data_IF_262077666917
#
_entry.id   IF_262077666917
#
_cell.length_a   1.000
_cell.length_b   1.000
_cell.length_c   1.000
_cell.angle_alpha   90.00
_cell.angle_beta   90.00
_cell.angle_gamma   90.00
#
_symmetry.space_group_name_H-M   'P 1'
#
loop_
_entity.id
_entity.type
_entity.pdbx_description
1 polymer ?
#
# COMPACT_ATOMS: atom_id res chain seq x y z
N UNK A 1 21.04 -15.91 19.09
CA UNK A 1 21.03 -14.86 17.72
C UNK A 1 20.02 -13.82 17.50
N UNK A 2 20.36 -12.99 17.62
CA UNK A 2 19.98 -11.42 17.30
C UNK A 2 18.55 -10.92 15.93
N UNK A 3 17.24 -11.72 16.37
CA UNK A 3 16.64 -11.00 15.37
C UNK A 3 16.39 -9.40 15.60
N UNK A 4 17.14 -8.53 14.77
CA UNK A 4 17.30 -7.64 14.53
C UNK A 4 16.01 -6.88 13.66
N UNK A 5 14.91 -6.90 14.49
CA UNK A 5 13.74 -5.97 13.62
C UNK A 5 14.22 -5.26 12.57
N UNK A 6 14.42 -5.16 10.84
CA UNK A 6 14.73 -4.60 10.14
C UNK A 6 13.93 -3.12 10.02
N UNK A 7 14.00 -2.11 10.73
CA UNK A 7 13.23 -0.87 10.74
C UNK A 7 13.79 -0.22 9.33
N UNK A 8 13.21 -0.27 8.35
CA UNK A 8 13.97 0.90 7.10
C UNK A 8 13.11 2.08 7.63
N UNK A 9 14.28 3.12 7.05
CA UNK A 9 13.64 4.65 7.10
C UNK A 9 12.46 4.59 6.07
N UNK A 10 10.93 5.50 6.66
CA UNK A 10 9.64 5.50 6.43
C UNK A 10 9.90 6.58 5.58
N UNK A 11 10.64 7.15 4.90
CA UNK A 11 10.99 8.02 3.79
C UNK A 11 11.28 7.55 2.69
N UNK A 12 12.48 6.35 2.92
CA UNK A 12 13.14 5.98 1.73
C UNK A 12 11.84 4.53 1.47
N UNK A 13 11.34 3.98 2.14
CA UNK A 13 10.49 2.72 1.85
C UNK A 13 9.22 3.83 1.04
N UNK A 14 8.71 5.07 1.35
CA UNK A 14 8.11 5.41 0.68
C UNK A 14 8.61 5.88 -0.82
N UNK A 15 10.25 6.38 -0.92
CA UNK A 15 11.22 6.37 -2.12
C UNK A 15 10.93 5.08 -2.95
N UNK A 16 11.01 4.09 -2.49
CA UNK A 16 10.78 2.26 -3.52
C UNK A 16 9.43 2.17 -3.74
N UNK A 17 8.57 2.87 -3.03
CA UNK A 17 7.46 2.49 -2.96
C UNK A 17 7.21 3.16 -4.63
N UNK A 18 7.56 4.07 -4.73
CA UNK A 18 7.36 4.89 -6.40
C UNK A 18 8.24 4.18 -7.43
N UNK A 19 8.84 2.92 -7.23
CA UNK A 19 10.27 2.76 -7.99
C UNK A 19 8.91 1.26 -8.41
N UNK A 20 8.84 1.45 -9.67
CA UNK A 20 8.06 0.41 -10.95
C UNK A 20 9.26 -0.86 -11.48
N UNK A 21 8.79 -2.01 -10.56
CA UNK A 21 9.68 -3.29 -10.65
C UNK A 21 10.68 -4.02 -9.56
N UNK A 22 11.58 -4.52 -9.98
CA UNK A 22 12.36 -5.34 -9.26
C UNK A 22 13.89 -4.40 -9.58
N UNK A 23 14.06 -3.82 -9.98
CA UNK A 23 15.42 -2.80 -10.59
C UNK A 23 15.24 -1.31 -10.49
N UNK A 24 16.09 -1.16 -10.05
CA UNK A 24 16.45 0.62 -10.31
C UNK A 24 17.79 1.73 -10.30
N UNK A 25 17.64 2.42 -11.41
CA UNK A 25 19.28 2.98 -11.27
C UNK A 25 19.27 4.08 -9.89
N UNK A 26 20.65 4.05 -9.85
CA UNK A 26 20.80 5.26 -8.53
C UNK A 26 20.53 6.70 -9.25
N UNK A 27 20.86 7.25 -10.07
CA UNK A 27 20.12 8.26 -10.54
C UNK A 27 18.73 8.94 -10.64
N UNK A 28 17.41 7.48 -10.97
CA UNK A 28 16.22 7.44 -10.69
C UNK A 28 16.05 7.96 -9.27
N UNK A 29 16.76 6.88 -8.46
CA UNK A 29 16.20 6.90 -6.32
C UNK A 29 16.52 8.67 -6.36
N UNK A 30 17.72 8.76 -6.92
CA UNK A 30 18.37 10.68 -6.52
C UNK A 30 17.46 11.68 -6.89
N UNK A 31 16.79 11.18 -8.53
CA UNK A 31 15.83 12.23 -8.89
C UNK A 31 14.58 12.07 -8.25
N UNK A 32 14.07 10.86 -8.00
CA UNK A 32 12.42 11.12 -6.55
C UNK A 32 12.79 11.41 -5.71
N UNK A 33 14.17 11.03 -5.02
CA UNK A 33 14.55 11.89 -3.68
C UNK A 33 14.28 13.44 -3.51
N UNK A 34 15.12 13.91 -4.72
CA UNK A 34 14.37 15.53 -4.93
C UNK A 34 13.56 15.77 -4.94
N UNK A 35 12.57 15.42 -5.84
CA UNK A 35 11.34 15.67 -6.30
C UNK A 35 10.09 15.27 -5.40
N UNK A 36 10.19 14.24 -4.47
CA UNK A 36 9.27 13.88 -3.27
C UNK A 36 9.61 14.94 -2.21
N UNK A 37 10.79 14.59 -2.27
CA UNK A 37 11.15 15.14 -0.45
C UNK A 37 11.76 17.24 -0.46
N UNK A 38 11.52 17.40 -1.40
CA UNK A 38 12.40 19.11 -1.99
C UNK A 38 13.69 18.92 -1.11
N UNK A 39 14.64 17.65 -1.39
CA UNK A 39 15.85 17.87 -0.98
C UNK A 39 17.08 17.84 -2.20
N UNK A 40 18.21 19.16 -1.67
CA UNK A 40 19.16 19.07 -2.56
C UNK A 40 19.81 18.17 -3.34
N UNK A 41 20.57 17.80 -4.19
CA UNK A 41 21.44 17.14 -5.01
C UNK A 41 22.19 16.40 -3.95
N UNK A 42 22.88 17.11 -3.26
CA UNK A 42 23.56 16.53 -1.87
C UNK A 42 22.96 15.52 -1.16
N UNK A 43 21.81 16.13 -0.61
CA UNK A 43 21.24 15.84 0.53
C UNK A 43 20.36 14.20 0.13
N UNK A 44 19.97 14.25 -1.12
CA UNK A 44 19.52 13.28 -1.93
C UNK A 44 20.79 11.90 -2.21
N UNK A 45 21.22 12.41 -2.74
CA UNK A 45 22.80 11.23 -2.46
C UNK A 45 22.95 10.95 -1.04
N UNK A 46 23.39 11.67 -0.13
CA UNK A 46 23.43 11.12 1.09
C UNK A 46 22.70 10.33 1.33
N UNK A 47 21.14 10.77 1.41
CA UNK A 47 19.87 10.08 2.06
C UNK A 47 19.63 8.84 1.01
N UNK A 48 20.30 8.34 -0.34
CA UNK A 48 20.07 7.15 -1.07
C UNK A 48 21.53 6.19 -0.38
N UNK A 49 22.35 7.11 -0.98
CA UNK A 49 23.81 5.75 -0.09
C UNK A 49 23.71 5.41 0.98
N UNK A 50 23.06 5.94 1.78
CA UNK A 50 23.47 5.48 3.53
C UNK A 50 22.20 4.38 3.11
N UNK A 51 20.93 4.18 3.11
CA UNK A 51 19.80 3.86 3.07
C UNK A 51 20.45 2.27 2.01
N UNK A 52 20.59 2.67 1.03
CA UNK A 52 21.27 1.50 -0.09
C UNK A 52 22.85 0.64 0.63
N UNK A 53 23.44 1.61 1.26
CA UNK A 53 24.24 0.47 1.74
C UNK A 53 23.76 -0.22 3.41
N UNK A 54 22.94 0.35 4.08
CA UNK A 54 22.24 -0.14 4.90
C UNK A 54 21.38 -1.38 4.74
N UNK A 55 20.61 -1.70 3.18
CA UNK A 55 20.25 -2.64 3.02
C UNK A 55 20.99 -3.84 2.40
N UNK A 56 22.50 -2.91 1.66
CA UNK A 56 22.97 -3.98 1.14
C UNK A 56 23.63 -5.29 2.60
N UNK A 57 24.06 -4.11 3.40
CA UNK A 57 24.47 -5.19 4.80
C UNK A 57 23.60 -6.26 5.02
N UNK A 58 22.29 -5.90 4.72
CA UNK A 58 21.43 -6.84 5.74
C UNK A 58 20.61 -7.46 4.22
N UNK A 59 21.50 -8.03 3.20
CA UNK A 59 21.10 -8.89 2.02
C UNK A 59 19.90 -8.81 1.21
N UNK A 60 19.16 -7.33 1.36
CA UNK A 60 18.18 -7.26 0.60
C UNK A 60 18.47 -6.60 -0.32
N UNK A 61 19.13 -5.67 -1.03
CA UNK A 61 19.43 -5.18 -2.01
C UNK A 61 20.59 -5.80 -2.48
N UNK A 62 20.61 -6.04 -3.82
CA UNK A 62 22.16 -6.04 -4.83
C UNK A 62 22.58 -4.72 -5.69
N UNK A 63 23.83 -4.57 -5.86
CA UNK A 63 24.08 -3.64 -6.66
C UNK A 63 24.86 -4.30 -8.01
N UNK A 64 24.44 -4.05 -9.13
CA UNK A 64 25.35 -4.22 -10.47
C UNK A 64 26.01 -2.88 -11.44
N UNK A 65 26.66 -2.84 -12.00
CA UNK A 65 27.31 -1.93 -13.20
C UNK A 65 28.26 -0.84 -12.36
N UNK A 66 28.94 -0.43 -13.26
CA UNK A 66 29.93 0.46 -12.26
C UNK A 66 29.52 1.78 -12.19
N UNK A 67 30.93 2.00 -11.19
CA UNK A 67 30.84 3.95 -10.24
C UNK A 67 30.20 4.44 -11.19
N UNK A 68 28.97 4.60 -11.11
CA UNK A 68 28.20 5.78 -11.43
C UNK A 68 26.59 5.53 -12.37
N UNK A 69 26.75 3.96 -12.96
CA UNK A 69 25.85 3.31 -13.42
C UNK A 69 24.98 2.37 -12.67
N UNK A 70 25.24 2.95 -11.77
CA UNK A 70 24.85 1.23 -10.78
C UNK A 70 23.28 1.41 -10.68
N UNK A 71 22.83 -0.24 -11.05
CA UNK A 71 21.76 -0.71 -10.79
C UNK A 71 21.46 -1.15 -9.49
N UNK A 72 20.34 -1.29 -8.78
CA UNK A 72 19.92 -1.82 -7.56
C UNK A 72 19.14 -2.64 -8.46
N UNK A 73 19.13 -4.17 -7.37
CA UNK A 73 18.64 -4.80 -7.80
C UNK A 73 17.52 -5.44 -5.94
N UNK A 74 16.44 -5.08 -6.23
CA UNK A 74 15.54 -5.65 -4.88
C UNK A 74 15.62 -6.98 -4.62
N UNK A 75 15.72 -7.68 -3.50
CA UNK A 75 15.64 -9.31 -2.90
C UNK A 75 13.90 -9.13 -2.95
N UNK A 76 13.22 -10.52 -2.85
CA UNK A 76 11.74 -10.75 -2.83
C UNK A 76 11.55 -10.09 -1.46
N UNK A 77 12.80 -10.57 -0.63
CA UNK A 77 12.28 -10.22 1.10
C UNK A 77 11.97 -9.07 1.06
N UNK A 78 12.57 -7.83 0.30
CA UNK A 78 12.45 -6.94 0.41
C UNK A 78 11.18 -6.16 -0.03
N UNK A 79 10.71 -6.26 -1.05
CA UNK A 79 9.71 -6.40 -1.85
C UNK A 79 8.15 -6.89 -0.97
N UNK A 80 8.46 -7.70 -0.23
CA UNK A 80 7.34 -8.31 0.79
C UNK A 80 7.28 -7.69 1.91
N UNK A 81 8.34 -6.78 2.25
CA UNK A 81 8.55 -5.69 3.50
C UNK A 81 8.02 -4.69 3.05
N UNK A 82 8.39 -4.03 1.46
CA UNK A 82 7.60 -2.50 1.04
C UNK A 82 6.50 -2.67 1.11
N UNK A 83 5.79 -3.68 0.03
CA UNK A 83 4.96 -3.65 -0.65
C UNK A 83 3.90 -4.06 0.22
N UNK A 84 2.54 -3.55 0.70
CA UNK A 84 1.62 -3.67 1.51
C UNK A 84 0.96 -4.81 1.51
N UNK A 85 1.72 -6.19 2.14
CA UNK A 85 0.97 -7.87 2.19
C UNK A 85 -0.42 -7.50 2.29
N UNK A 86 -1.57 -7.82 1.85
CA UNK A 86 -2.63 -8.05 2.71
C UNK A 86 -2.67 -9.53 3.72
N UNK A 87 -1.64 -10.04 3.92
CA UNK A 87 -1.62 -11.11 4.67
C UNK A 87 -0.85 -11.00 5.86
N UNK A 88 -0.02 -10.09 6.55
CA UNK A 88 0.83 -10.17 7.77
C UNK A 88 0.96 -9.00 8.30
N UNK A 89 -0.20 -9.13 9.42
CA UNK A 89 -0.64 -8.53 11.00
C UNK A 89 -0.94 -9.57 11.84
N UNK A 90 0.30 -10.30 11.71
CA UNK A 90 0.16 -11.31 12.97
C UNK A 90 1.49 -11.28 13.24
N UNK A 91 2.20 -10.72 14.25
CA UNK A 91 3.00 -10.72 15.04
C UNK A 91 3.85 -9.52 15.22
N UNK A 92 2.88 -8.91 16.69
CA UNK A 92 3.58 -8.17 17.57
C UNK A 92 2.60 -8.12 18.86
N UNK A 93 2.31 -9.15 19.48
CA UNK A 93 2.01 -9.53 20.83
C UNK A 93 2.12 -7.96 22.12
N UNK A 94 0.95 -7.30 22.64
CA UNK A 94 1.05 -6.68 23.84
C UNK A 94 1.08 -4.77 23.59
N UNK A 95 0.12 -4.27 23.41
CA UNK A 95 -0.52 -3.38 24.15
C UNK A 95 -2.26 -2.93 23.54
N UNK A 96 -3.20 -3.00 24.89
CA UNK A 96 -4.34 -2.73 25.19
C UNK A 96 -5.40 -3.39 23.42
N UNK A 97 -6.49 -4.37 24.36
CA UNK A 97 -7.09 -4.74 23.51
C UNK A 97 -8.41 -3.79 22.53
N UNK A 98 -7.97 -1.95 23.32
CA UNK A 98 -8.59 -1.18 23.06
C UNK A 98 -8.32 -0.66 21.07
N UNK A 99 -7.04 -0.66 21.53
CA UNK A 99 -6.16 -0.41 20.27
C UNK A 99 -6.37 -1.58 19.15
N UNK A 100 -5.82 -2.69 19.78
CA UNK A 100 -6.47 -4.01 18.43
C UNK A 100 -7.92 -3.49 18.09
N UNK A 101 -9.01 -3.48 18.89
CA UNK A 101 -10.11 -3.17 18.03
C UNK A 101 -10.23 -1.93 16.89
N UNK A 102 -9.25 -1.31 17.33
CA UNK A 102 -9.49 -0.26 16.82
C UNK A 102 -8.65 0.01 15.09
N UNK A 103 -7.80 -1.24 15.49
CA UNK A 103 -6.94 -1.29 14.56
C UNK A 103 -7.66 -2.19 13.36
N UNK A 104 -8.59 -2.78 14.01
CA UNK A 104 -9.43 -4.06 13.36
C UNK A 104 -10.37 -3.03 12.64
N UNK A 105 -11.10 -2.36 13.44
CA UNK A 105 -12.04 -1.67 12.36
C UNK A 105 -11.50 -0.53 11.58
N UNK A 106 -10.59 -0.14 11.65
CA UNK A 106 -9.66 0.58 10.93
C UNK A 106 -9.36 -0.15 9.25
N UNK A 107 -8.80 -1.60 9.74
CA UNK A 107 -7.94 -2.42 8.90
C UNK A 107 -9.54 -2.85 7.88
N UNK A 108 -10.67 -2.99 8.80
CA UNK A 108 -11.93 -3.42 7.54
C UNK A 108 -12.43 -2.30 6.95
N UNK A 109 -12.55 -1.16 7.10
CA UNK A 109 -12.99 0.28 6.44
C UNK A 109 -12.21 -0.24 5.44
N UNK A 110 -10.65 0.17 5.62
CA UNK A 110 -10.50 0.04 3.94
C UNK A 110 -10.06 -1.11 3.25
N UNK A 111 -10.61 -2.05 4.10
CA UNK A 111 -10.79 -3.17 2.89
C UNK A 111 -12.09 -2.79 2.37
N UNK A 112 -13.24 -2.82 2.89
CA UNK A 112 -14.43 -2.79 2.72
C UNK A 112 -13.96 -1.16 1.64
N UNK A 113 -13.60 -0.17 1.87
CA UNK A 113 -13.41 1.13 0.62
C UNK A 113 -12.56 0.45 -0.64
N UNK A 114 -11.38 -0.53 -0.61
CA UNK A 114 -11.09 -0.87 -1.92
C UNK A 114 -11.66 -2.06 -2.78
N UNK A 115 -12.62 -2.93 -1.88
CA UNK A 115 -13.60 -3.28 -2.79
C UNK A 115 -15.05 -2.92 -3.11
N UNK A 116 -15.43 -2.10 -2.67
CA UNK A 116 -16.15 -1.15 -3.28
C UNK A 116 -15.74 -0.22 -4.83
N UNK A 117 -14.49 0.16 -4.30
CA UNK A 117 -13.70 0.74 -5.79
C UNK A 117 -13.29 -0.54 -6.55
N UNK A 118 -13.34 -1.50 -6.43
CA UNK A 118 -13.47 -2.62 -7.26
C UNK A 118 -14.65 -2.60 -8.24
N UNK A 119 -16.14 -2.90 -7.37
CA UNK A 119 -17.20 -3.47 -7.95
C UNK A 119 -17.54 -2.09 -8.55
N UNK A 120 -17.22 -0.56 -8.48
CA UNK A 120 -17.90 0.64 -9.26
C UNK A 120 -16.68 0.20 -10.76
N UNK A 121 -15.35 -0.25 -10.87
CA UNK A 121 -14.87 -0.32 -11.74
C UNK A 121 -15.33 -1.76 -12.68
N UNK A 122 -15.74 -2.57 -12.44
CA UNK A 122 -16.47 -3.56 -12.76
C UNK A 122 -17.74 -2.99 -13.11
N UNK A 123 -18.28 -2.36 -12.54
CA UNK A 123 -19.69 -1.64 -12.83
C UNK A 123 -19.84 -0.83 -14.33
N UNK A 124 -18.25 -0.08 -14.44
CA UNK A 124 -17.75 0.89 -15.51
C UNK A 124 -17.51 0.10 -16.98
N UNK A 125 -16.70 -1.41 -16.53
CA UNK A 125 -16.76 -2.22 -17.44
C UNK A 125 -17.23 -3.28 -18.23
N UNK A 126 -18.60 -3.35 -17.40
CA UNK A 126 -20.24 -4.10 -17.60
C UNK A 126 -20.74 -3.11 -18.60
N UNK A 127 -20.83 -1.59 -17.93
CA UNK A 127 -21.51 -0.45 -18.99
C UNK A 127 -20.57 -0.55 -20.57
N UNK A 128 -19.25 -0.56 -20.95
CA UNK A 128 -18.70 -0.46 -21.67
C UNK A 128 -18.76 -2.02 -22.77
N UNK A 129 -19.04 -3.21 -22.26
CA UNK A 129 -19.24 -4.45 -22.21
C UNK A 129 -20.44 -4.80 -22.95
N UNK A 130 -21.79 -3.97 -22.70
CA UNK A 130 -23.31 -3.83 -22.72
C UNK A 130 -23.25 -2.74 -24.24
N UNK A 131 -22.28 -1.94 -24.19
CA UNK A 131 -22.76 -1.11 -25.39
C UNK A 131 -22.24 -2.06 -26.59
N UNK A 132 -20.43 -2.43 -26.48
CA UNK A 132 -20.09 -2.61 -27.38
C UNK A 132 -20.38 -4.52 -27.88
N UNK A 133 -21.16 -5.09 -27.40
CA UNK A 133 -21.50 -6.47 -27.66
C UNK A 133 -23.37 -6.63 -27.11
N UNK A 134 -23.50 -5.91 -28.57
CA UNK A 134 -25.45 -6.69 -28.30
C UNK A 134 -25.63 -7.82 -27.95
N UNK A 135 -25.46 -8.96 -28.63
CA UNK A 135 -25.36 -10.36 -28.32
C UNK A 135 -25.68 -10.39 -26.71
N UNK A 136 -24.27 -9.94 -25.93
CA UNK A 136 -24.36 -10.67 -24.21
C UNK A 136 -25.14 -9.75 -23.58
N UNK A 137 -25.86 -8.59 -23.94
CA UNK A 137 -26.85 -7.41 -23.40
C UNK A 137 -27.55 -8.49 -22.15
N UNK A 138 -28.63 -9.47 -22.69
CA UNK A 138 -29.22 -10.29 -21.06
C UNK A 138 -28.33 -10.16 -20.02
N UNK A 139 -27.12 -10.96 -20.39
CA UNK A 139 -26.53 -11.45 -19.29
C UNK A 139 -25.28 -10.30 -18.25
N UNK A 140 -25.25 -9.29 -19.57
CA UNK A 140 -24.78 -8.50 -18.81
C UNK A 140 -25.29 -7.28 -17.59
N UNK A 141 -26.63 -7.31 -18.14
CA UNK A 141 -27.39 -6.41 -17.78
C UNK A 141 -27.93 -6.98 -16.09
N UNK A 142 -27.86 -8.52 -16.32
CA UNK A 142 -28.26 -9.42 -15.21
C UNK A 142 -26.76 -9.26 -13.98
N UNK A 143 -25.45 -9.04 -14.75
CA UNK A 143 -24.08 -9.01 -14.22
C UNK A 143 -23.88 -7.67 -12.86
N UNK A 144 -24.69 -6.39 -14.20
CA UNK A 144 -24.78 -5.08 -13.94
C UNK A 144 -25.95 -4.47 -12.65
N UNK A 145 -27.07 -5.23 -12.97
CA UNK A 145 -28.04 -5.54 -11.47
C UNK A 145 -27.51 -5.91 -10.33
N UNK A 146 -26.23 -6.92 -10.34
CA UNK A 146 -25.45 -7.63 -9.15
C UNK A 146 -24.84 -7.08 -8.57
N UNK A 147 -24.14 -6.48 -9.56
CA UNK A 147 -22.72 -5.41 -8.65
C UNK A 147 -23.39 -4.01 -8.33
N UNK A 148 -24.25 -3.64 -8.83
CA UNK A 148 -24.72 -2.31 -8.30
C UNK A 148 -25.18 -2.98 -6.86
N UNK A 149 -26.23 -4.30 -6.59
CA UNK A 149 -26.34 -5.02 -5.22
C UNK A 149 -25.83 -4.88 -4.13
N UNK A 150 -24.62 -5.49 -4.57
CA UNK A 150 -23.27 -5.40 -4.03
C UNK A 150 -22.21 -4.37 -3.41
N UNK A 151 -22.51 -2.64 -4.62
CA UNK A 151 -21.61 -1.66 -4.02
C UNK A 151 -22.56 -0.95 -3.52
N UNK A 152 -24.08 -1.24 -3.30
CA UNK A 152 -25.09 -0.82 -2.19
C UNK A 152 -24.46 -1.33 -0.91
N UNK A 153 -24.43 -2.67 -0.48
CA UNK A 153 -24.60 -3.26 0.35
C UNK A 153 -22.47 -3.26 1.20
N UNK A 154 -21.67 -3.04 0.22
CA UNK A 154 -20.39 -2.70 0.39
C UNK A 154 -20.58 -0.89 1.00
N UNK A 155 -20.92 -0.33 0.56
CA UNK A 155 -21.45 1.45 1.07
C UNK A 155 -21.85 1.31 2.61
N UNK A 156 -22.77 0.31 2.21
CA UNK A 156 -23.71 0.79 3.92
C UNK A 156 -22.76 0.26 5.04
N UNK A 157 -21.84 -0.75 4.85
CA UNK A 157 -20.97 -1.23 5.50
C UNK A 157 -19.88 -0.52 6.08
N UNK A 158 -19.55 -0.06 4.85
CA UNK A 158 -18.67 1.18 4.71
C UNK A 158 -18.96 2.43 5.79
N UNK A 159 -20.00 2.75 5.44
CA UNK A 159 -20.95 3.62 6.41
C UNK A 159 -21.25 3.89 7.86
N UNK A 160 -20.98 2.19 8.33
CA UNK A 160 -21.35 2.04 9.54
C UNK A 160 -19.97 1.47 10.51
N UNK A 161 -19.28 1.12 9.71
CA UNK A 161 -18.21 1.27 9.78
C UNK A 161 -17.08 2.53 10.22
N UNK A 162 -17.27 3.54 9.74
CA UNK A 162 -17.06 4.66 9.88
C UNK A 162 -17.54 5.73 11.09
N UNK A 163 -18.79 5.25 11.43
CA UNK A 163 -19.68 5.53 12.88
C UNK A 163 -19.18 5.10 13.77
N UNK A 164 -19.15 3.67 13.73
CA UNK A 164 -18.53 3.26 14.94
C UNK A 164 -16.54 3.68 15.06
N UNK A 165 -15.94 3.58 14.50
CA UNK A 165 -14.98 4.50 14.52
C UNK A 165 -14.79 5.71 14.95
N UNK A 166 -15.79 6.55 14.45
CA UNK A 166 -16.08 7.82 14.80
C UNK A 166 -16.43 7.91 16.35
N UNK A 167 -17.44 6.77 16.46
CA UNK A 167 -18.27 7.23 17.96
C UNK A 167 -17.29 6.34 19.23
N UNK A 168 -16.25 5.53 18.63
CA UNK A 168 -15.20 4.72 19.78
C UNK A 168 -13.93 5.92 19.64
N UNK A 169 -13.79 6.75 18.85
CA UNK A 169 -12.56 7.59 18.90
C UNK A 169 -13.05 9.19 19.70
N UNK A 170 -14.62 9.37 19.25
CA UNK A 170 -15.35 10.32 21.09
C UNK A 170 -15.13 9.82 22.10
N UNK A 171 -15.59 8.68 22.67
CA UNK A 171 -15.32 8.24 23.64
C UNK A 171 -14.10 8.64 24.56
N UNK A 172 -12.81 7.94 23.78
CA UNK A 172 -11.34 8.04 24.55
C UNK A 172 -10.85 9.29 24.38
N UNK A 173 -11.78 10.26 24.00
CA UNK A 173 -11.40 12.07 24.56
C UNK A 173 -12.24 12.17 25.41
N UNK A 174 -13.22 11.30 25.67
CA UNK A 174 -14.06 12.47 26.81
C UNK A 174 -13.33 12.10 28.54
N UNK A 175 -13.00 10.73 28.63
CA UNK A 175 -12.20 10.00 29.51
C UNK A 175 -11.22 10.97 30.43
N UNK A 176 -10.83 12.36 29.86
CA UNK A 176 -9.69 12.71 30.82
C UNK A 176 -10.27 14.39 31.16
#
# INVERSE_FOLDING_TARGET
>A
MTNETISLNENFKDLLLCVEGNNVKRKDLIKIAIDKFGLTSKQAEGLVARNVHRLQQKQLLDASGDKGERTYHFSSTLKNLIEPSEAIFNDQLSTSEIKKGNDELSREETQTQVSLEMILSELDAYRDIHERFPRSRSVVQGLLNEAKKESIQLYGRLNALKKVIQATNQRSTSEC
#
